data_IF_979071916883
#
_entry.id   IF_979071916883
#
_cell.length_a   1.000
_cell.length_b   1.000
_cell.length_c   1.000
_cell.angle_alpha   90.00
_cell.angle_beta   90.00
_cell.angle_gamma   90.00
#
_symmetry.space_group_name_H-M   'P 1'
#
loop_
_entity.id
_entity.type
_entity.pdbx_description
1 polymer ?
#
# COMPACT_ATOMS: atom_id res chain seq x y z
N UNK A 1 -38.22 43.14 22.68
CA UNK A 1 -38.05 42.51 21.66
C UNK A 1 -36.12 41.78 22.60
N UNK A 2 -36.30 40.56 21.96
CA UNK A 2 -35.63 39.56 22.85
C UNK A 2 -33.98 39.82 21.53
N UNK A 3 -33.02 39.79 22.45
CA UNK A 3 -31.65 39.54 22.03
C UNK A 3 -31.57 37.89 22.40
N UNK A 4 -30.66 37.52 20.94
CA UNK A 4 -29.61 36.36 22.03
C UNK A 4 -28.50 36.25 21.15
N UNK A 5 -27.57 36.14 21.84
CA UNK A 5 -26.27 35.48 21.65
C UNK A 5 -24.72 36.25 20.43
N UNK A 6 -23.85 36.48 21.17
CA UNK A 6 -23.09 36.66 20.92
C UNK A 6 -22.26 35.01 20.51
N UNK A 7 -21.94 35.03 19.04
CA UNK A 7 -20.81 33.65 18.70
C UNK A 7 -19.34 34.17 18.80
N UNK A 8 -19.15 34.15 20.12
CA UNK A 8 -17.63 34.07 20.51
C UNK A 8 -17.44 32.55 20.00
N UNK A 9 -16.45 32.84 18.33
CA UNK A 9 -15.86 32.08 18.03
C UNK A 9 -14.66 31.91 19.03
N UNK A 10 -14.54 31.12 20.07
CA UNK A 10 -13.19 30.87 20.56
C UNK A 10 -12.22 30.31 19.25
N UNK A 11 -11.51 30.96 18.94
CA UNK A 11 -10.45 30.34 17.90
C UNK A 11 -9.85 29.75 19.28
N UNK A 12 -9.53 28.21 19.02
CA UNK A 12 -9.15 27.29 19.84
C UNK A 12 -7.54 27.35 19.35
N UNK A 13 -6.77 28.08 20.07
CA UNK A 13 -5.91 27.95 19.93
C UNK A 13 -4.75 26.69 19.85
N UNK A 14 -5.44 25.94 18.32
CA UNK A 14 -4.76 25.18 17.36
C UNK A 14 -3.84 25.69 16.40
N UNK A 15 -2.21 25.29 17.25
CA UNK A 15 -1.01 25.86 16.48
C UNK A 15 -1.22 24.40 15.58
N UNK A 16 -1.13 25.06 14.08
CA UNK A 16 -0.89 23.83 13.03
C UNK A 16 0.83 23.29 13.22
N UNK A 17 0.60 21.92 13.49
CA UNK A 17 1.94 21.53 13.42
C UNK A 17 2.87 20.95 12.17
N UNK A 18 1.96 21.26 10.98
CA UNK A 18 2.49 20.84 9.92
C UNK A 18 3.83 20.90 9.40
N UNK A 19 4.47 22.16 9.58
CA UNK A 19 5.84 22.42 9.07
C UNK A 19 6.70 21.90 9.67
N UNK A 20 6.62 21.93 11.03
CA UNK A 20 7.32 20.71 12.58
C UNK A 20 7.70 19.32 11.86
N UNK A 21 6.44 18.97 11.22
CA UNK A 21 6.07 17.35 10.99
C UNK A 21 7.52 17.36 9.58
N UNK A 22 7.08 17.86 8.78
CA UNK A 22 8.24 17.86 7.82
C UNK A 22 9.85 18.13 7.76
N UNK A 23 10.24 18.60 8.89
CA UNK A 23 11.98 18.81 9.11
C UNK A 23 12.38 17.74 10.51
N UNK A 24 11.69 16.99 11.17
CA UNK A 24 11.35 15.95 11.95
C UNK A 24 11.48 14.75 11.63
N UNK A 25 11.07 14.69 10.44
CA UNK A 25 10.59 13.13 10.21
C UNK A 25 11.37 12.31 9.26
N UNK A 26 12.80 12.89 8.92
CA UNK A 26 13.96 12.19 7.73
C UNK A 26 14.62 10.70 8.48
N UNK A 27 15.09 10.85 9.82
CA UNK A 27 15.78 10.03 10.30
C UNK A 27 14.91 8.92 11.02
N UNK A 28 13.59 9.19 11.54
CA UNK A 28 12.76 8.35 12.70
C UNK A 28 11.71 7.67 11.89
N UNK A 29 11.16 8.47 10.90
CA UNK A 29 9.91 8.24 10.56
C UNK A 29 10.05 8.45 8.33
N UNK A 30 10.87 7.42 7.78
CA UNK A 30 11.42 7.73 6.60
C UNK A 30 10.45 7.07 5.77
N UNK A 31 10.00 5.95 6.03
CA UNK A 31 8.61 5.41 5.44
C UNK A 31 7.33 6.57 4.96
N UNK A 32 7.06 6.82 6.16
CA UNK A 32 5.86 7.94 6.50
C UNK A 32 6.11 9.16 5.74
N UNK A 33 7.60 9.69 5.50
CA UNK A 33 7.76 10.56 4.54
C UNK A 33 7.59 11.02 3.43
N UNK A 34 7.77 9.56 2.86
CA UNK A 34 7.14 8.93 1.37
C UNK A 34 5.69 9.48 1.10
N UNK A 35 4.97 8.58 1.48
CA UNK A 35 3.17 8.49 1.55
C UNK A 35 2.84 9.42 2.55
N UNK A 36 3.43 10.65 2.93
CA UNK A 36 2.26 11.12 4.15
C UNK A 36 1.73 12.33 3.11
N UNK A 37 0.60 12.73 3.01
CA UNK A 37 0.13 14.15 1.86
C UNK A 37 -0.46 15.03 2.70
N UNK A 38 -0.05 16.12 2.93
CA UNK A 38 -0.69 16.83 3.37
C UNK A 38 -1.95 18.02 2.91
N UNK A 39 -1.56 18.13 1.49
CA UNK A 39 -2.75 18.60 0.52
C UNK A 39 -4.00 18.03 -0.01
N UNK A 40 -3.91 16.39 0.37
CA UNK A 40 -5.19 15.71 0.27
C UNK A 40 -5.79 15.17 1.98
N UNK A 41 -7.13 15.13 1.71
CA UNK A 41 -7.72 14.78 3.16
C UNK A 41 -9.18 13.73 2.67
N UNK A 42 -9.13 12.97 4.04
CA UNK A 42 -10.31 12.13 4.01
C UNK A 42 -11.65 13.10 4.01
N UNK A 43 -12.42 12.47 3.62
CA UNK A 43 -14.24 13.61 4.15
C UNK A 43 -15.10 12.74 4.82
N UNK A 44 -14.65 11.46 4.87
CA UNK A 44 -15.50 10.80 5.89
C UNK A 44 -14.80 9.97 6.62
N UNK A 45 -15.31 9.31 7.73
CA UNK A 45 -14.50 8.26 8.51
C UNK A 45 -14.19 7.08 8.09
N UNK A 46 -14.86 6.47 7.15
CA UNK A 46 -14.98 5.60 5.86
C UNK A 46 -14.27 6.45 4.67
N UNK A 47 -12.89 6.27 4.22
CA UNK A 47 -12.06 6.93 3.35
C UNK A 47 -12.40 5.49 2.19
N UNK A 48 -12.92 5.96 0.92
CA UNK A 48 -13.16 4.82 0.08
C UNK A 48 -12.56 5.31 -1.31
N UNK A 49 -12.19 4.53 -2.39
CA UNK A 49 -11.43 5.39 -3.33
C UNK A 49 -12.03 4.22 -4.31
N UNK A 50 -11.61 4.40 -5.69
CA UNK A 50 -11.94 3.53 -6.75
C UNK A 50 -10.76 3.48 -7.53
N UNK A 51 -10.15 2.22 -7.78
CA UNK A 51 -9.66 1.72 -8.71
C UNK A 51 -9.77 1.79 -10.21
N UNK A 52 -9.25 2.33 -10.75
CA UNK A 52 -9.10 2.21 -12.20
C UNK A 52 -7.81 1.83 -12.42
N UNK A 53 -8.03 0.63 -12.66
CA UNK A 53 -7.07 -0.60 -13.57
C UNK A 53 -7.69 -0.47 -15.29
N UNK A 54 -6.77 -0.92 -16.00
CA UNK A 54 -6.50 -1.84 -16.84
C UNK A 54 -6.71 -3.13 -16.39
N UNK A 55 -7.86 -3.72 -17.31
CA UNK A 55 -8.03 -5.37 -17.10
C UNK A 55 -6.84 -5.72 -18.00
N UNK A 56 -6.20 -6.96 -17.21
CA UNK A 56 -5.02 -7.28 -17.98
C UNK A 56 -5.81 -8.51 -19.20
N UNK A 57 -4.97 -8.84 -20.69
CA UNK A 57 -4.81 -9.61 -21.11
C UNK A 57 -4.73 -11.15 -20.85
N UNK A 58 -4.45 -11.22 -20.16
CA UNK A 58 -4.34 -13.24 -19.38
C UNK A 58 -4.68 -12.92 -18.12
N UNK A 59 -4.52 -14.64 -17.80
CA UNK A 59 -5.76 -14.93 -16.89
C UNK A 59 -5.09 -16.68 -17.06
N UNK A 60 -5.29 -17.58 -15.70
CA UNK A 60 -4.77 -19.05 -15.53
C UNK A 60 -6.17 -19.65 -16.09
N UNK A 61 -6.32 -21.04 -16.07
CA UNK A 61 -7.15 -22.15 -15.85
C UNK A 61 -7.15 -22.13 -14.18
N UNK A 62 -8.48 -22.15 -13.46
CA UNK A 62 -8.56 -23.04 -12.20
C UNK A 62 -9.07 -24.40 -12.03
N UNK A 63 -7.82 -25.31 -12.50
CA UNK A 63 -8.45 -26.58 -12.99
C UNK A 63 -7.99 -27.25 -14.18
N UNK A 64 -7.68 -28.64 -14.15
CA UNK A 64 -6.74 -29.04 -15.34
C UNK A 64 -8.77 -29.52 -16.30
N UNK A 65 -8.64 -29.16 -17.53
CA UNK A 65 -9.29 -29.24 -18.43
C UNK A 65 -9.49 -30.61 -19.40
N UNK A 66 -10.34 -31.46 -19.80
CA UNK A 66 -9.85 -32.11 -20.92
C UNK A 66 -9.73 -32.07 -22.14
N UNK A 67 -10.00 -32.74 -23.49
CA UNK A 67 -10.02 -32.25 -24.81
C UNK A 67 -11.88 -32.13 -25.17
N UNK A 68 -12.49 -32.28 -24.21
CA UNK A 68 -13.93 -32.14 -24.89
C UNK A 68 -14.74 -31.49 -23.29
N UNK A 69 -14.04 -30.79 -22.69
CA UNK A 69 -14.59 -29.24 -21.74
C UNK A 69 -14.71 -28.64 -22.25
N UNK A 70 -16.11 -27.95 -21.99
CA UNK A 70 -16.49 -27.02 -22.98
C UNK A 70 -16.98 -25.68 -22.03
N UNK A 71 -16.93 -26.16 -20.30
CA UNK A 71 -17.47 -24.90 -19.51
C UNK A 71 -16.07 -24.97 -18.99
N UNK A 72 -14.85 -23.75 -19.40
CA UNK A 72 -14.08 -23.80 -18.25
C UNK A 72 -14.17 -22.75 -17.13
N UNK A 73 -13.20 -23.12 -16.10
CA UNK A 73 -12.78 -22.78 -14.94
C UNK A 73 -11.97 -21.64 -14.95
N UNK A 74 -11.52 -20.11 -14.69
CA UNK A 74 -10.39 -18.91 -14.64
C UNK A 74 -10.47 -18.82 -14.09
N UNK A 75 -8.73 -18.41 -12.79
CA UNK A 75 -9.10 -17.57 -11.96
C UNK A 75 -9.73 -16.26 -11.84
N UNK A 76 -9.70 -15.53 -12.95
CA UNK A 76 -10.48 -14.38 -12.76
C UNK A 76 -9.91 -13.15 -12.10
N UNK A 77 -8.77 -13.35 -11.60
CA UNK A 77 -8.18 -12.44 -11.06
C UNK A 77 -6.46 -12.33 -11.11
N UNK A 78 -5.87 -13.54 -12.13
CA UNK A 78 -4.76 -13.30 -12.34
C UNK A 78 -4.23 -12.42 -13.22
N UNK A 79 -3.45 -11.30 -13.00
CA UNK A 79 -3.06 -9.88 -13.50
C UNK A 79 -4.46 -8.95 -13.50
N UNK A 80 -5.39 -9.64 -12.42
CA UNK A 80 -6.72 -8.82 -12.18
C UNK A 80 -8.20 -8.24 -12.90
N UNK A 81 -8.67 -8.19 -12.68
CA UNK A 81 -10.10 -7.70 -13.57
C UNK A 81 -10.86 -8.72 -13.07
N UNK A 82 -11.49 -8.81 -11.73
CA UNK A 82 -13.47 -9.77 -12.07
C UNK A 82 -13.60 -9.40 -13.50
N UNK A 83 -14.34 -9.92 -14.83
CA UNK A 83 -14.67 -9.94 -15.55
C UNK A 83 -13.94 -9.03 -17.05
N UNK A 84 -12.60 -9.81 -17.30
CA UNK A 84 -12.15 -9.64 -18.31
C UNK A 84 -12.69 -10.08 -19.55
N UNK A 85 -13.63 -11.22 -19.29
CA UNK A 85 -14.17 -11.89 -20.24
C UNK A 85 -15.50 -11.39 -20.84
N UNK A 86 -15.62 -11.15 -22.54
CA UNK A 86 -17.29 -11.00 -22.86
C UNK A 86 -17.54 -12.20 -23.83
N UNK A 87 -18.49 -12.33 -23.82
CA UNK A 87 -19.09 -13.55 -25.16
C UNK A 87 -18.30 -13.01 -26.58
N UNK A 88 -17.67 -13.81 -27.19
CA UNK A 88 -17.53 -13.56 -28.94
C UNK A 88 -16.05 -13.33 -28.04
N UNK A 89 -15.00 -13.22 -27.10
CA UNK A 89 -13.59 -13.10 -27.13
C UNK A 89 -13.01 -14.70 -27.31
N UNK A 90 -11.79 -14.06 -27.97
CA UNK A 90 -10.98 -15.54 -28.41
C UNK A 90 -9.82 -15.41 -27.36
N UNK A 91 -9.68 -16.63 -26.89
CA UNK A 91 -8.80 -17.10 -26.34
C UNK A 91 -7.65 -18.06 -26.83
N UNK A 92 -6.26 -18.01 -25.91
CA UNK A 92 -5.39 -18.90 -26.42
C UNK A 92 -5.04 -19.62 -25.12
N UNK A 93 -4.88 -21.38 -25.08
CA UNK A 93 -4.49 -21.76 -24.08
C UNK A 93 -3.32 -22.51 -24.58
N UNK A 94 -2.17 -21.85 -24.21
CA UNK A 94 -1.11 -23.39 -25.07
C UNK A 94 -1.04 -22.94 -27.54
N UNK A 95 -1.08 -24.00 -27.68
CA UNK A 95 -1.35 -23.84 -28.93
C UNK A 95 -3.22 -24.28 -29.47
N UNK A 96 -4.13 -24.51 -28.64
CA UNK A 96 -5.18 -24.09 -28.56
C UNK A 96 -6.00 -23.06 -28.75
N UNK A 97 -6.58 -22.32 -29.52
CA UNK A 97 -7.88 -21.26 -29.47
C UNK A 97 -9.52 -21.52 -29.30
N UNK A 98 -9.43 -21.10 -28.67
CA UNK A 98 -11.19 -21.02 -28.09
C UNK A 98 -11.92 -19.82 -28.27
N UNK A 99 -12.97 -19.94 -28.24
CA UNK A 99 -14.19 -18.77 -28.79
C UNK A 99 -14.97 -18.94 -27.67
N UNK A 100 -14.81 -18.19 -26.29
CA UNK A 100 -15.93 -17.46 -25.82
C UNK A 100 -18.03 -17.34 -25.98
N UNK A 101 -18.61 -18.47 -25.42
CA UNK A 101 -20.08 -18.49 -26.21
C UNK A 101 -20.71 -17.67 -24.88
N UNK A 102 -20.48 -17.94 -24.18
CA UNK A 102 -21.01 -17.54 -22.69
C UNK A 102 -19.98 -17.15 -21.80
N UNK A 103 -20.51 -15.85 -20.62
CA UNK A 103 -19.45 -15.76 -19.60
C UNK A 103 -20.51 -16.29 -18.42
N UNK A 104 -20.25 -17.17 -17.59
CA UNK A 104 -21.54 -17.66 -16.70
C UNK A 104 -20.99 -16.79 -15.47
N UNK A 105 -19.89 -16.53 -15.20
CA UNK A 105 -19.47 -15.82 -13.70
C UNK A 105 -17.78 -14.94 -13.95
N UNK A 106 -17.40 -14.83 -13.04
CA UNK A 106 -16.17 -13.82 -13.10
C UNK A 106 -14.98 -14.91 -13.40
N UNK A 107 -15.33 -16.21 -12.75
CA UNK A 107 -14.68 -17.22 -12.88
C UNK A 107 -14.74 -18.60 -13.86
N UNK A 108 -15.68 -18.39 -14.29
CA UNK A 108 -16.39 -19.64 -15.61
C UNK A 108 -17.08 -19.09 -16.68
N UNK A 109 -16.64 -19.73 -17.86
CA UNK A 109 -16.62 -19.36 -19.46
C UNK A 109 -16.97 -20.66 -20.14
N UNK A 110 -17.94 -20.62 -21.23
CA UNK A 110 -18.62 -21.22 -21.77
C UNK A 110 -17.95 -21.32 -23.20
N UNK A 111 -17.16 -22.08 -23.67
CA UNK A 111 -16.43 -21.83 -24.73
C UNK A 111 -16.79 -22.90 -25.96
N UNK A 112 -15.96 -22.33 -27.35
CA UNK A 112 -16.42 -23.05 -28.43
C UNK A 112 -14.75 -23.78 -28.53
N UNK A 113 -14.17 -25.17 -28.51
CA UNK A 113 -12.80 -25.45 -28.44
C UNK A 113 -12.14 -25.78 -29.93
N UNK A 114 -11.41 -25.76 -30.27
CA UNK A 114 -10.70 -26.08 -31.44
C UNK A 114 -10.86 -24.92 -32.48
N UNK A 115 -11.22 -23.56 -32.55
CA UNK A 115 -11.49 -22.58 -32.86
C UNK A 115 -10.44 -22.01 -33.72
N UNK A 116 -10.47 -21.64 -35.05
CA UNK A 116 -9.48 -21.15 -36.04
C UNK A 116 -8.81 -22.12 -36.49
N UNK A 117 -9.48 -23.46 -36.47
CA UNK A 117 -8.63 -24.48 -36.95
C UNK A 117 -7.42 -25.09 -36.01
N UNK A 118 -7.43 -24.78 -34.73
CA UNK A 118 -6.78 -25.59 -33.90
C UNK A 118 -7.09 -26.69 -33.44
N UNK A 119 -6.54 -27.68 -32.61
CA UNK A 119 -7.26 -29.15 -32.18
C UNK A 119 -7.30 -29.16 -30.43
N UNK A 120 -8.42 -29.18 -30.44
CA UNK A 120 -8.89 -29.55 -28.62
C UNK A 120 -7.67 -30.22 -27.87
N UNK A 121 -7.35 -30.19 -27.16
CA UNK A 121 -6.21 -30.54 -25.88
C UNK A 121 -6.67 -30.44 -24.88
N UNK A 122 -5.80 -31.54 -23.90
CA UNK A 122 -5.81 -31.67 -22.48
C UNK A 122 -4.87 -30.49 -21.87
N UNK A 123 -5.38 -29.78 -20.99
CA UNK A 123 -4.56 -28.74 -20.24
C UNK A 123 -4.55 -28.94 -19.09
N UNK A 124 -3.33 -28.55 -18.06
CA UNK A 124 -3.21 -28.86 -17.13
C UNK A 124 -3.47 -27.35 -16.41
N UNK A 125 -3.91 -27.68 -14.87
CA UNK A 125 -4.18 -26.55 -13.75
C UNK A 125 -3.02 -25.67 -13.96
N UNK A 126 -3.20 -23.84 -13.49
CA UNK A 126 -2.67 -23.18 -13.76
C UNK A 126 -1.79 -22.42 -15.12
N UNK A 127 -2.13 -23.40 -15.97
CA UNK A 127 -2.11 -22.96 -17.49
C UNK A 127 -2.07 -21.84 -18.09
N UNK A 128 -1.40 -21.10 -18.43
CA UNK A 128 -1.67 -19.56 -18.90
C UNK A 128 -2.62 -19.75 -20.11
N UNK A 129 -3.59 -17.98 -19.50
CA UNK A 129 -5.02 -18.48 -20.56
C UNK A 129 -4.59 -16.92 -21.54
N UNK A 130 -4.35 -16.38 -22.33
CA UNK A 130 -4.37 -14.99 -23.43
C UNK A 130 -5.33 -14.83 -23.83
N UNK A 131 -5.97 -14.30 -23.79
CA UNK A 131 -7.29 -13.36 -24.28
C UNK A 131 -6.12 -12.19 -25.40
N UNK A 132 -6.81 -13.02 -26.97
CA UNK A 132 -5.97 -12.73 -28.29
C UNK A 132 -6.61 -11.73 -28.90
N UNK A 133 -8.22 -11.79 -28.55
CA UNK A 133 -8.84 -10.68 -29.44
C UNK A 133 -10.48 -10.59 -28.74
N UNK A 134 -10.73 -9.64 -29.03
CA UNK A 134 -12.64 -9.17 -28.73
C UNK A 134 -13.44 -8.90 -30.02
N UNK A 135 -13.71 -9.58 -31.14
CA UNK A 135 -14.21 -9.56 -32.43
C UNK A 135 -15.37 -9.22 -32.47
N UNK A 136 -15.58 -8.30 -33.05
CA UNK A 136 -17.41 -7.94 -33.71
C UNK A 136 -17.89 -8.45 -34.72
N UNK A 137 -19.01 -8.87 -34.80
CA UNK A 137 -19.52 -8.88 -36.48
C UNK A 137 -19.65 -7.67 -37.10
N UNK A 138 -19.63 -7.72 -38.64
CA UNK A 138 -19.99 -6.74 -39.58
C UNK A 138 -21.59 -6.45 -39.51
N UNK A 139 -21.95 -5.53 -39.44
CA UNK A 139 -23.19 -4.77 -39.09
C UNK A 139 -23.26 -5.04 -37.51
N UNK A 140 -22.78 -5.20 -36.48
CA UNK A 140 -23.03 -5.05 -34.95
C UNK A 140 -23.31 -3.73 -34.70
N UNK A 141 -24.52 -3.43 -34.17
CA UNK A 141 -25.24 -2.83 -33.55
C UNK A 141 -25.27 -2.97 -31.58
N UNK A 142 -24.22 -1.95 -30.95
CA UNK A 142 -23.86 -1.64 -29.83
C UNK A 142 -25.50 -2.03 -28.75
N UNK A 143 -25.86 -3.26 -28.39
CA UNK A 143 -26.85 -3.64 -27.53
C UNK A 143 -26.62 -3.03 -26.11
N UNK A 144 -25.58 -2.92 -25.74
CA UNK A 144 -25.02 -2.86 -24.12
C UNK A 144 -23.61 -1.89 -23.83
N UNK A 145 -23.52 -1.14 -22.81
CA UNK A 145 -22.91 -0.23 -22.63
C UNK A 145 -21.29 -0.99 -21.82
N UNK A 146 -19.83 -0.89 -22.51
CA UNK A 146 -19.02 -1.53 -22.48
C UNK A 146 -17.94 -0.94 -21.00
N UNK A 147 -18.99 -0.16 -20.81
CA UNK A 147 -17.97 0.64 -19.09
C UNK A 147 -18.10 -0.09 -17.55
N UNK A 148 -16.54 -0.59 -17.88
CA UNK A 148 -16.01 -1.23 -16.91
C UNK A 148 -15.94 -0.70 -15.55
N UNK A 149 -16.68 -0.98 -13.99
CA UNK A 149 -16.78 -0.01 -13.20
C UNK A 149 -15.30 -0.19 -12.54
N UNK A 150 -14.48 0.91 -12.18
CA UNK A 150 -13.57 0.42 -11.11
C UNK A 150 -13.65 0.10 -9.68
N UNK A 151 -12.97 -0.79 -9.05
CA UNK A 151 -13.14 -1.56 -7.98
C UNK A 151 -12.77 -0.75 -6.92
N UNK A 152 -14.34 -0.22 -5.87
CA UNK A 152 -13.78 0.28 -4.90
C UNK A 152 -13.40 -0.64 -3.57
N UNK A 153 -12.02 0.20 -2.98
CA UNK A 153 -11.68 -0.22 -1.55
C UNK A 153 -11.94 0.50 -0.76
N UNK A 154 -11.76 0.15 0.41
CA UNK A 154 -11.81 1.42 1.71
C UNK A 154 -11.25 1.23 2.49
N UNK A 155 -11.10 1.89 3.55
CA UNK A 155 -10.40 1.99 4.91
C UNK A 155 -10.86 2.89 5.64
N UNK A 156 -10.80 2.97 7.32
CA UNK A 156 -11.33 3.50 8.44
C UNK A 156 -10.40 4.86 8.37
N UNK A 157 -10.76 5.77 9.01
CA UNK A 157 -10.02 6.63 10.13
C UNK A 157 -9.91 6.55 11.36
N UNK A 158 -8.77 6.31 11.59
CA UNK A 158 -8.04 6.46 13.33
C UNK A 158 -7.85 7.67 14.17
N UNK A 159 -8.14 7.98 15.30
CA UNK A 159 -7.67 8.79 15.90
C UNK A 159 -6.53 8.86 16.65
N UNK A 160 -5.47 9.54 16.35
CA UNK A 160 -4.10 10.11 17.67
C UNK A 160 -3.95 10.84 17.98
N UNK A 161 -3.70 10.42 19.51
CA UNK A 161 -3.77 11.42 20.70
C UNK A 161 -2.81 11.48 21.88
N UNK A 162 -2.41 11.96 22.34
CA UNK A 162 -1.23 12.20 23.17
C UNK A 162 -1.28 13.14 24.20
N UNK A 163 -1.65 12.88 25.49
CA UNK A 163 -2.00 14.26 26.70
C UNK A 163 -0.85 13.97 27.56
N UNK A 164 -0.59 15.59 27.70
CA UNK A 164 0.51 16.38 28.80
C UNK A 164 0.15 17.17 29.47
N UNK A 165 0.46 16.66 30.69
CA UNK A 165 0.29 17.83 31.92
C UNK A 165 1.54 17.93 32.73
N UNK A 166 1.74 19.41 33.00
CA UNK A 166 2.31 20.08 33.47
C UNK A 166 2.04 20.95 35.07
N UNK A 167 2.62 20.64 36.15
CA UNK A 167 2.22 21.31 36.97
C UNK A 167 2.75 22.97 37.15
N UNK A 168 1.90 24.11 38.11
CA UNK A 168 2.64 25.40 37.91
C UNK A 168 3.95 25.75 38.15
N UNK A 169 4.47 24.49 39.17
CA UNK A 169 5.69 24.70 40.10
C UNK A 169 6.75 24.32 39.24
N UNK A 170 6.20 22.71 38.25
CA UNK A 170 7.46 22.31 37.34
C UNK A 170 7.79 23.38 36.17
N UNK A 171 6.60 24.33 35.69
CA UNK A 171 7.11 25.10 34.74
C UNK A 171 7.84 26.79 35.03
N UNK A 172 7.37 26.98 36.44
CA UNK A 172 8.59 27.70 36.71
C UNK A 172 9.67 27.18 37.14
N UNK A 173 9.99 26.17 37.60
CA UNK A 173 11.61 25.70 37.60
C UNK A 173 12.21 25.74 36.55
N UNK A 174 13.27 26.84 36.06
CA UNK A 174 13.89 26.68 34.89
C UNK A 174 15.10 25.69 35.23
N UNK A 175 14.88 24.45 34.04
CA UNK A 175 15.78 23.22 34.01
C UNK A 175 16.62 23.44 32.21
N UNK A 176 17.67 23.75 32.61
CA UNK A 176 18.85 23.59 31.91
C UNK A 176 18.63 22.98 30.97
N UNK A 177 18.24 23.82 29.46
CA UNK A 177 18.38 22.88 28.48
C UNK A 177 16.82 23.04 27.47
N UNK A 178 15.84 23.65 28.81
CA UNK A 178 14.00 23.48 28.09
C UNK A 178 14.01 24.45 28.67
N UNK A 179 13.67 25.68 28.36
CA UNK A 179 13.28 26.96 28.43
C UNK A 179 12.01 26.60 28.52
N UNK A 180 11.05 26.16 27.74
CA UNK A 180 9.51 25.94 27.75
C UNK A 180 8.98 24.63 27.58
N UNK A 181 9.35 23.92 29.57
CA UNK A 181 9.31 22.46 29.50
C UNK A 181 8.01 22.01 28.41
N UNK A 182 6.55 22.95 28.21
CA UNK A 182 6.08 21.99 27.86
C UNK A 182 5.96 21.93 26.29
N UNK A 183 6.46 22.94 25.43
CA UNK A 183 6.79 22.71 24.25
C UNK A 183 7.16 21.63 23.50
N UNK A 184 8.82 21.53 24.72
CA UNK A 184 9.93 20.34 24.16
C UNK A 184 9.25 18.99 24.74
N UNK A 185 7.93 18.93 25.41
CA UNK A 185 7.21 17.50 25.86
C UNK A 185 6.35 17.29 24.69
N UNK A 186 5.39 18.56 24.25
CA UNK A 186 4.18 18.35 22.89
C UNK A 186 5.37 18.25 21.66
N UNK A 187 6.58 18.59 21.26
CA UNK A 187 7.17 17.77 20.35
C UNK A 187 7.77 16.32 20.88
N UNK A 188 8.32 15.93 21.65
CA UNK A 188 8.52 14.62 22.11
C UNK A 188 7.40 13.73 21.75
N UNK A 189 5.77 14.27 21.92
CA UNK A 189 4.55 13.48 21.98
C UNK A 189 4.71 13.33 20.24
N UNK A 190 5.20 14.72 19.52
CA UNK A 190 4.49 14.52 18.67
C UNK A 190 4.88 13.53 17.39
N UNK A 191 6.70 13.42 17.90
CA UNK A 191 7.61 12.40 17.45
C UNK A 191 7.10 10.76 17.65
N UNK A 192 6.15 10.36 18.87
CA UNK A 192 6.38 9.49 19.36
C UNK A 192 4.96 9.11 18.23
N UNK A 193 3.70 10.00 18.59
CA UNK A 193 2.47 9.97 17.55
C UNK A 193 3.21 9.63 16.10
N UNK A 194 3.82 9.98 15.55
CA UNK A 194 4.21 9.77 13.97
C UNK A 194 4.85 8.65 13.77
N UNK A 195 5.99 8.19 14.78
CA UNK A 195 6.35 7.00 14.92
C UNK A 195 5.30 5.69 14.61
N UNK A 196 3.87 6.11 15.78
CA UNK A 196 2.93 5.07 15.45
C UNK A 196 2.17 5.27 14.60
N UNK A 197 1.74 6.07 13.50
CA UNK A 197 1.34 6.00 12.09
C UNK A 197 1.97 5.51 11.24
N UNK A 198 3.24 5.41 11.28
CA UNK A 198 4.50 5.31 11.04
C UNK A 198 4.34 3.21 10.57
N UNK A 199 4.25 2.68 12.04
CA UNK A 199 4.25 1.66 11.94
C UNK A 199 2.94 0.93 11.65
N UNK A 200 1.69 1.72 12.05
CA UNK A 200 0.09 1.30 11.48
C UNK A 200 0.34 1.22 9.99
N UNK A 201 0.77 2.15 9.35
CA UNK A 201 0.69 2.40 7.88
C UNK A 201 1.73 0.86 7.40
N UNK A 202 2.29 0.31 8.28
CA UNK A 202 2.91 -1.22 7.81
C UNK A 202 2.04 -2.41 8.05
N UNK A 203 1.77 -2.43 9.40
CA UNK A 203 0.95 -3.47 10.21
C UNK A 203 -0.17 -3.29 10.51
N UNK A 204 -0.72 -2.47 10.24
CA UNK A 204 -2.52 -2.17 10.44
C UNK A 204 -3.18 -3.36 9.87
N UNK A 205 -4.38 -3.35 10.80
CA UNK A 205 -5.23 -3.85 10.54
C UNK A 205 -6.71 -3.04 9.90
N UNK A 206 -7.43 -3.49 8.88
CA UNK A 206 -8.94 -2.94 9.17
C UNK A 206 -9.72 -3.46 10.09
N UNK A 207 -10.08 -2.76 10.93
CA UNK A 207 -10.87 -3.33 12.19
C UNK A 207 -11.85 -1.78 12.55
N UNK A 208 -12.98 -3.02 12.83
CA UNK A 208 -14.03 -1.68 13.30
C UNK A 208 -14.82 -2.94 14.41
N UNK A 209 -14.84 -2.27 15.87
CA UNK A 209 -15.44 -3.47 17.18
C UNK A 209 -16.63 -3.41 17.06
N UNK A 210 -17.89 -2.46 15.87
CA UNK A 210 -18.68 -3.20 15.77
C UNK A 210 -20.12 -1.72 16.42
N UNK A 211 -19.55 -1.54 17.95
CA UNK A 211 -19.94 -0.34 18.24
C UNK A 211 -19.94 1.13 17.43
N UNK A 212 -18.92 1.23 16.28
CA UNK A 212 -18.69 2.47 15.49
C UNK A 212 -18.09 3.63 16.24
N UNK A 213 -17.62 3.30 17.50
CA UNK A 213 -16.55 4.00 18.44
C UNK A 213 -15.22 3.80 17.79
N UNK A 214 -14.30 2.63 18.04
CA UNK A 214 -12.76 2.27 17.70
C UNK A 214 -12.65 2.19 16.25
N UNK A 215 -12.33 2.40 15.65
CA UNK A 215 -11.60 2.16 14.11
C UNK A 215 -9.87 2.14 13.91
N UNK A 216 -9.22 0.88 13.75
CA UNK A 216 -8.61 0.56 13.42
C UNK A 216 -8.07 0.91 11.80
N UNK A 217 -6.97 1.66 10.99
CA UNK A 217 -7.19 1.67 9.91
C UNK A 217 -5.66 0.64 9.46
N UNK A 218 -6.25 0.21 7.68
CA UNK A 218 -5.56 -1.38 7.82
C UNK A 218 -4.18 -0.50 6.93
N UNK A 219 -2.91 -1.03 7.10
CA UNK A 219 -1.81 -0.61 6.44
C UNK A 219 -1.43 -1.60 5.20
N UNK A 220 -0.37 -1.63 4.83
CA UNK A 220 0.23 -2.37 4.05
C UNK A 220 -0.35 -3.74 3.88
N UNK A 221 0.11 -4.54 5.09
CA UNK A 221 0.03 -5.75 5.18
C UNK A 221 -1.21 -6.37 5.06
N UNK A 222 -2.63 -5.37 5.13
CA UNK A 222 -3.73 -5.60 5.08
C UNK A 222 -4.00 -5.44 3.72
N UNK A 223 -3.34 -4.65 2.83
CA UNK A 223 -4.16 -4.06 1.46
C UNK A 223 -2.99 -4.66 -0.01
N UNK A 224 -1.70 -5.01 0.53
CA UNK A 224 -0.63 -5.77 -0.51
C UNK A 224 -1.07 -7.63 -0.12
N UNK A 225 -1.72 -8.19 -1.18
CA UNK A 225 -2.27 -9.67 -1.78
C UNK A 225 -1.46 -10.40 -2.46
N UNK A 226 -0.61 -9.51 -3.08
CA UNK A 226 0.53 -10.61 -4.12
C UNK A 226 1.88 -10.94 -3.33
N UNK A 227 2.00 -12.10 -2.78
CA UNK A 227 2.79 -12.12 -2.08
C UNK A 227 3.73 -13.56 -2.69
N UNK A 228 5.28 -13.51 -2.44
CA UNK A 228 6.06 -14.80 -2.78
C UNK A 228 6.81 -15.02 -0.88
N UNK A 229 6.84 -16.69 -1.05
CA UNK A 229 7.03 -17.29 0.06
C UNK A 229 8.60 -17.50 -0.24
N UNK A 230 9.39 -16.82 0.40
CA UNK A 230 10.91 -17.20 0.10
C UNK A 230 11.41 -18.49 1.31
N UNK A 231 10.19 -19.43 1.64
CA UNK A 231 10.43 -20.32 2.52
C UNK A 231 12.31 -20.10 3.24
N UNK A 232 12.06 -19.51 4.26
CA UNK A 232 13.47 -19.23 5.27
C UNK A 232 14.44 -18.90 4.23
N UNK A 233 14.38 -18.28 2.87
CA UNK A 233 16.05 -18.46 2.00
C UNK A 233 16.57 -17.30 2.61
N UNK A 234 17.88 -17.08 2.09
CA UNK A 234 18.67 -16.30 2.69
C UNK A 234 17.81 -15.08 1.20
N UNK A 235 18.52 -13.45 1.49
CA UNK A 235 17.55 -12.84 0.24
C UNK A 235 18.60 -12.82 -0.46
N UNK A 236 18.17 -13.20 -2.19
CA UNK A 236 19.09 -13.00 -3.29
C UNK A 236 17.95 -12.31 -4.17
N UNK A 237 19.35 -11.29 -5.20
CA UNK A 237 18.57 -10.81 -6.23
C UNK A 237 17.39 -11.10 -7.16
N UNK A 238 17.49 -12.30 -7.32
CA UNK A 238 16.21 -13.49 -8.15
C UNK A 238 14.75 -13.22 -7.30
N UNK A 239 14.88 -13.35 -6.10
CA UNK A 239 13.77 -12.67 -5.38
C UNK A 239 13.15 -11.23 -5.36
N UNK A 240 13.90 -10.27 -5.43
CA UNK A 240 13.66 -8.96 -6.61
C UNK A 240 13.34 -8.97 -7.47
N UNK A 241 14.24 -10.06 -8.25
CA UNK A 241 13.87 -9.78 -9.43
C UNK A 241 12.59 -10.23 -10.13
N UNK A 242 12.72 -11.40 -10.08
CA UNK A 242 10.73 -12.44 -10.01
C UNK A 242 9.79 -11.53 -9.60
N UNK A 243 9.87 -10.59 -8.12
CA UNK A 243 8.75 -9.71 -7.83
C UNK A 243 8.70 -8.67 -8.71
N UNK A 244 9.77 -7.83 -9.49
CA UNK A 244 9.79 -6.50 -10.62
C UNK A 244 9.10 -7.23 -11.60
N UNK A 245 9.43 -8.48 -12.39
CA UNK A 245 8.93 -9.13 -13.31
C UNK A 245 7.08 -9.08 -13.49
N UNK A 246 7.16 -9.78 -12.04
CA UNK A 246 5.40 -10.06 -12.21
C UNK A 246 4.53 -8.48 -12.03
N UNK A 247 5.26 -7.92 -10.98
CA UNK A 247 4.67 -6.25 -11.24
C UNK A 247 4.56 -5.31 -12.28
N UNK A 248 5.70 -6.21 -13.60
CA UNK A 248 5.90 -5.29 -14.55
C UNK A 248 4.89 -5.85 -15.54
N UNK A 249 4.67 -6.80 -15.50
CA UNK A 249 3.70 -7.84 -16.21
C UNK A 249 2.30 -7.18 -15.83
N UNK A 250 2.29 -6.88 -14.70
CA UNK A 250 0.89 -6.13 -14.12
C UNK A 250 0.71 -4.87 -14.58
N UNK A 251 1.34 -4.38 -15.03
CA UNK A 251 1.60 -2.80 -16.05
C UNK A 251 1.76 -1.92 -14.64
N UNK A 252 2.61 -2.64 -13.61
CA UNK A 252 2.65 -1.04 -12.77
C UNK A 252 4.11 -1.20 -12.55
N UNK A 253 4.47 0.11 -12.33
CA UNK A 253 5.77 0.97 -12.07
C UNK A 253 6.35 0.90 -10.88
N UNK A 254 6.50 -0.34 -10.22
CA UNK A 254 7.57 0.04 -8.51
C UNK A 254 8.82 0.96 -8.87
N UNK A 255 9.01 1.73 -7.42
CA UNK A 255 9.78 2.69 -7.37
C UNK A 255 10.29 2.84 -5.93
N UNK A 256 10.03 1.92 -5.01
CA UNK A 256 10.29 1.75 -4.20
C UNK A 256 10.92 0.49 -3.10
N UNK A 257 11.87 0.04 -2.93
CA UNK A 257 11.96 -1.03 -1.89
C UNK A 257 12.35 -0.66 -0.29
N UNK A 258 10.96 -1.18 0.17
CA UNK A 258 10.77 -1.08 1.53
C UNK A 258 11.30 -2.04 2.63
N UNK A 259 12.59 -2.16 3.12
CA UNK A 259 13.35 -3.24 3.96
C UNK A 259 13.22 -2.77 5.50
N UNK A 260 13.25 -3.62 6.20
CA UNK A 260 13.46 -4.10 7.64
C UNK A 260 15.46 -4.00 7.85
N UNK A 261 15.71 -3.26 8.82
CA UNK A 261 17.72 -3.12 9.25
C UNK A 261 18.11 -4.84 8.47
N UNK A 262 17.54 -6.02 8.76
CA UNK A 262 18.24 -7.32 8.40
C UNK A 262 18.27 -7.53 7.10
N UNK A 263 17.78 -7.18 6.25
CA UNK A 263 17.11 -7.41 4.94
C UNK A 263 17.96 -6.35 4.48
N UNK A 264 18.10 -5.24 4.71
CA UNK A 264 18.85 -4.17 4.29
C UNK A 264 20.62 -4.01 4.44
N UNK A 265 21.44 -5.43 5.60
CA UNK A 265 22.23 -5.85 5.74
C UNK A 265 22.64 -6.61 4.46
N UNK A 266 21.71 -7.78 4.55
CA UNK A 266 21.66 -8.48 3.53
C UNK A 266 21.70 -8.21 2.11
N UNK A 267 20.79 -7.26 1.55
CA UNK A 267 21.27 -6.39 0.30
C UNK A 267 22.65 -5.63 0.32
N UNK A 268 23.44 -5.31 1.61
CA UNK A 268 24.44 -4.54 1.36
C UNK A 268 25.68 -5.99 1.13
N UNK A 269 25.09 -6.96 1.74
CA UNK A 269 26.40 -8.11 1.34
C UNK A 269 26.10 -8.75 0.10
N UNK A 270 24.69 -8.79 -0.41
CA UNK A 270 24.84 -9.44 -1.59
C UNK A 270 25.68 -8.56 -2.79
N UNK A 271 25.82 -7.20 -2.42
CA UNK A 271 27.17 -6.55 -3.46
C UNK A 271 28.04 -6.83 -3.07
N UNK A 272 28.82 -6.97 -1.90
CA UNK A 272 30.07 -7.19 -1.38
C UNK A 272 30.44 -8.38 -1.81
N UNK A 273 29.78 -9.29 -2.40
CA UNK A 273 30.80 -10.53 -3.27
C UNK A 273 30.89 -10.57 -4.49
N UNK A 274 30.53 -9.14 -5.22
CA UNK A 274 31.04 -9.05 -6.83
C UNK A 274 32.49 -8.17 -6.44
N UNK A 275 32.92 -7.10 -5.31
CA UNK A 275 33.96 -6.39 -5.11
C UNK A 275 35.26 -7.11 -4.77
N UNK A 276 35.36 -8.12 -4.78
CA UNK A 276 36.60 -9.18 -4.01
C UNK A 276 37.91 -8.61 -5.40
N UNK A 277 38.20 -7.91 -5.47
CA UNK A 277 39.08 -7.01 -6.84
C UNK A 277 39.04 -5.58 -6.91
N UNK A 278 39.30 -4.79 -5.73
CA UNK A 278 40.30 -3.35 -6.39
C UNK A 278 40.61 -3.44 -4.86
N UNK A 279 41.91 -2.69 -5.12
CA UNK A 279 42.66 -2.51 -3.32
C UNK A 279 42.49 -0.99 -3.05
N UNK A 280 42.91 -0.62 -2.19
CA UNK A 280 43.65 0.32 -0.72
C UNK A 280 43.11 1.23 -0.76
N UNK A 281 43.01 2.09 0.50
CA UNK A 281 42.40 4.02 0.67
C UNK A 281 41.41 4.62 0.24
N UNK A 282 39.97 3.88 0.87
CA UNK A 282 39.08 5.18 1.56
C UNK A 282 37.79 4.14 1.66
N UNK A 283 37.47 4.82 3.30
CA UNK A 283 36.53 4.15 3.67
C UNK A 283 35.42 3.41 3.09
N UNK A 284 35.49 2.00 3.14
CA UNK A 284 34.66 1.08 1.91
C UNK A 284 33.58 0.73 2.16
N UNK A 285 32.96 1.94 2.45
CA UNK A 285 31.34 1.82 2.59
C UNK A 285 30.24 1.06 1.69
N UNK A 286 29.77 -0.08 1.52
CA UNK A 286 29.71 -0.80 0.58
C UNK A 286 28.00 -0.76 0.70
N UNK A 287 27.56 0.32 0.80
CA UNK A 287 26.19 0.74 1.09
C UNK A 287 25.28 1.05 0.16
N UNK A 288 24.40 0.19 -0.03
CA UNK A 288 23.26 0.02 -1.63
C UNK A 288 22.18 1.04 -1.42
N UNK A 289 21.98 1.81 -1.68
CA UNK A 289 21.25 3.35 -1.45
C UNK A 289 19.78 2.91 -2.48
N UNK A 290 19.93 2.35 -3.60
CA UNK A 290 19.08 2.28 -5.08
C UNK A 290 19.81 1.01 -5.56
N UNK A 291 18.82 -0.04 -5.83
CA UNK A 291 18.95 -1.02 -6.91
C UNK A 291 18.23 -1.01 -7.89
N UNK A 292 19.11 -1.46 -8.95
CA UNK A 292 18.83 -1.31 -10.07
C UNK A 292 18.10 -2.33 -10.73
N UNK A 293 17.03 -2.40 -10.97
CA UNK A 293 16.64 -3.69 -11.68
C UNK A 293 15.98 -3.72 -13.42
N UNK A 294 15.18 -4.43 -14.04
CA UNK A 294 14.73 -4.27 -14.93
C UNK A 294 13.68 -3.28 -15.15
N UNK A 295 12.91 -3.06 -14.88
CA UNK A 295 12.00 -2.15 -14.56
C UNK A 295 12.60 -0.44 -14.23
N UNK A 296 13.67 -0.35 -13.68
CA UNK A 296 14.24 0.89 -13.81
C UNK A 296 14.63 1.46 -11.94
N UNK A 297 14.96 2.43 -11.62
CA UNK A 297 15.78 2.59 -10.33
C UNK A 297 14.83 2.00 -9.30
N UNK A 298 14.70 1.16 -8.16
CA UNK A 298 14.50 1.41 -6.97
C UNK A 298 15.10 1.88 -5.50
N UNK A 299 14.41 3.15 -5.07
CA UNK A 299 14.91 3.78 -4.28
C UNK A 299 14.77 3.00 -2.72
N UNK A 300 15.85 2.32 -2.13
CA UNK A 300 15.48 1.64 -0.89
C UNK A 300 15.48 2.37 0.18
N UNK A 301 14.57 2.14 1.04
CA UNK A 301 13.44 2.83 2.19
C UNK A 301 13.73 1.97 3.29
N UNK A 302 14.81 2.15 4.27
CA UNK A 302 14.79 1.41 5.29
C UNK A 302 13.69 1.64 6.75
N UNK A 303 13.16 1.16 7.51
CA UNK A 303 12.14 1.33 8.17
C UNK A 303 12.67 0.24 9.61
N UNK A 304 12.52 0.83 10.97
CA UNK A 304 12.49 -0.19 11.83
C UNK A 304 11.16 -0.83 12.14
N UNK A 305 10.30 -0.19 11.88
CA UNK A 305 8.96 -0.69 11.76
C UNK A 305 8.33 -2.28 11.00
N UNK A 306 9.31 -2.20 9.90
CA UNK A 306 9.18 -3.25 9.62
C UNK A 306 9.20 -4.46 9.82
N UNK A 307 9.06 -5.80 9.31
CA UNK A 307 9.17 -6.92 9.89
C UNK A 307 10.49 -7.83 9.47
N UNK A 308 11.08 -8.37 10.18
CA UNK A 308 12.79 -8.72 9.99
C UNK A 308 13.07 -9.55 8.78
N UNK A 309 11.47 -10.48 8.54
CA UNK A 309 11.22 -11.79 7.45
C UNK A 309 10.77 -11.01 6.92
N UNK A 310 10.33 -9.73 6.39
CA UNK A 310 9.53 -9.61 5.45
C UNK A 310 10.32 -7.84 4.57
N UNK A 311 9.97 -8.07 3.41
CA UNK A 311 10.06 -7.00 2.25
C UNK A 311 9.02 -6.73 1.13
N UNK A 312 9.47 -5.43 0.86
CA UNK A 312 8.16 -4.76 -0.08
C UNK A 312 8.47 -4.20 -1.09
N UNK A 313 8.10 -4.30 -2.48
CA UNK A 313 8.25 -3.78 -3.60
C UNK A 313 7.21 -3.04 -4.08
N UNK A 314 7.20 -2.06 -3.86
CA UNK A 314 6.29 -0.74 -3.60
C UNK A 314 5.83 0.39 -4.66
N UNK A 315 5.11 0.56 -5.89
CA UNK A 315 4.75 2.00 -6.03
C UNK A 315 4.51 3.19 -4.98
N UNK A 316 4.99 3.90 -4.95
CA UNK A 316 4.93 4.66 -3.64
C UNK A 316 4.18 6.20 -4.23
N UNK A 317 3.59 6.31 -5.40
CA UNK A 317 2.98 7.12 -5.94
C UNK A 317 1.13 6.55 -5.74
N UNK A 318 1.06 5.37 -5.92
CA UNK A 318 -0.15 4.53 -5.67
C UNK A 318 -0.79 4.69 -3.92
N UNK A 319 0.54 4.99 -2.79
CA UNK A 319 0.34 4.95 -1.70
C UNK A 319 -0.08 6.26 -1.00
N UNK A 320 -1.06 6.41 -0.08
CA UNK A 320 -1.50 8.04 0.55
C UNK A 320 -1.56 7.92 1.97
N UNK A 321 -0.86 8.59 3.03
CA UNK A 321 -1.58 8.62 4.19
C UNK A 321 -2.21 9.91 4.36
N UNK A 322 -3.69 10.12 4.61
CA UNK A 322 -4.08 11.39 4.34
C UNK A 322 -4.88 11.75 6.00
N UNK A 323 -4.63 13.07 6.07
CA UNK A 323 -5.75 13.26 7.46
C UNK A 323 -7.41 13.02 7.22
N UNK A 324 -7.88 13.00 8.01
CA UNK A 324 -9.36 13.52 8.19
C UNK A 324 -9.55 15.40 8.48
N UNK A 325 -10.67 15.55 7.13
CA UNK A 325 -10.78 16.87 6.75
C UNK A 325 -10.56 17.69 8.24
N UNK A 326 -9.81 19.06 8.24
CA UNK A 326 -9.52 19.71 9.64
C UNK A 326 -9.29 19.16 10.99
N UNK A 327 -8.75 17.30 10.73
CA UNK A 327 -8.27 16.64 12.07
C UNK A 327 -6.56 16.40 11.52
N UNK A 328 -6.17 17.39 11.05
CA UNK A 328 -4.74 17.29 10.92
C UNK A 328 -4.10 17.31 12.62
N UNK A 329 -2.89 17.01 12.63
CA UNK A 329 -1.85 16.91 14.20
C UNK A 329 -2.38 18.22 14.61
N UNK A 330 -2.77 18.94 15.36
CA UNK A 330 -2.39 19.78 16.35
C UNK A 330 -2.01 19.75 17.56
N UNK A 331 -2.01 20.71 18.08
CA UNK A 331 -1.78 21.18 20.08
C UNK A 331 -3.06 21.77 20.34
N UNK A 332 -3.63 20.97 21.24
CA UNK A 332 -4.92 21.68 21.78
C UNK A 332 -4.93 21.98 23.14
N UNK A 333 -4.38 23.19 24.02
CA UNK A 333 -4.57 23.62 25.04
C UNK A 333 -6.07 23.29 25.92
N UNK A 334 -6.03 22.82 26.83
CA UNK A 334 -7.23 22.15 27.27
C UNK A 334 -7.37 23.26 28.77
N UNK A 335 -8.67 23.07 29.36
CA UNK A 335 -8.57 23.88 30.22
C UNK A 335 -7.87 23.23 31.59
N UNK A 336 -7.40 24.56 32.20
CA UNK A 336 -6.61 24.24 33.53
C UNK A 336 -7.56 23.59 34.25
N UNK A 337 -7.00 22.81 35.17
CA UNK A 337 -7.71 22.10 36.10
C UNK A 337 -6.82 21.99 37.67
N UNK A 338 -7.02 23.22 38.80
CA UNK A 338 -6.28 23.71 39.99
C UNK A 338 -5.56 24.03 39.11
N UNK A 339 -3.92 23.88 39.89
CA UNK A 339 -2.16 24.62 39.61
C UNK A 339 -1.58 23.45 38.27
N UNK A 340 -2.83 22.70 37.46
CA UNK A 340 -2.42 21.89 36.65
C UNK A 340 -2.51 22.38 34.60
N UNK A 341 -1.51 22.58 34.09
CA UNK A 341 -1.97 23.31 32.50
C UNK A 341 -1.69 21.79 31.79
N UNK A 342 -2.99 21.76 31.26
CA UNK A 342 -2.92 20.55 30.17
C UNK A 342 -2.82 21.49 28.85
N UNK A 343 -2.53 20.07 28.23
CA UNK A 343 -2.37 20.01 26.77
C UNK A 343 -2.52 18.98 25.92
N UNK A 344 -2.83 18.63 24.85
CA UNK A 344 -3.37 17.44 24.24
C UNK A 344 -2.75 17.62 22.62
N UNK A 345 -1.67 16.64 21.53
CA UNK A 345 -1.90 16.41 20.73
C UNK A 345 -3.04 15.67 20.24
N UNK A 346 -3.43 16.00 18.99
CA UNK A 346 -4.35 15.28 19.02
C UNK A 346 -4.92 15.23 17.26
N UNK A 347 -4.66 14.11 15.94
CA UNK A 347 -4.84 14.14 14.94
C UNK A 347 -5.91 13.10 14.56
N UNK A 348 -6.61 12.81 13.46
CA UNK A 348 -7.32 11.93 13.01
C UNK A 348 -6.25 11.60 11.14
N UNK A 349 -6.01 10.28 11.09
CA UNK A 349 -5.56 9.76 9.74
C UNK A 349 -6.06 8.54 9.05
N UNK A 350 -5.65 8.08 8.33
CA UNK A 350 -6.28 7.06 7.72
C UNK A 350 -5.06 7.16 6.28
N UNK A 351 -5.10 5.27 5.52
CA UNK A 351 -4.29 4.64 4.23
C UNK A 351 -4.94 4.57 2.78
N UNK A 352 -4.94 5.14 2.49
CA UNK A 352 -5.07 4.92 0.67
C UNK A 352 -3.75 4.02 -0.18
N UNK A 353 -4.56 2.92 -0.12
CA UNK A 353 -3.66 2.24 -1.01
C UNK A 353 -4.36 1.53 -2.51
N UNK A 354 -3.75 2.34 -3.69
CA UNK A 354 -4.63 1.99 -4.42
C UNK A 354 -3.88 1.11 -5.40
N UNK A 355 -4.64 -0.06 -6.20
CA UNK A 355 -4.24 -0.92 -7.02
C UNK A 355 -3.13 -1.23 -6.08
N UNK A 356 -3.80 -2.27 -5.33
CA UNK A 356 -3.01 -3.30 -4.53
C UNK A 356 -1.96 -4.25 -5.36
N UNK A 357 -2.57 -5.03 -6.48
CA UNK A 357 -1.58 -5.85 -7.28
C UNK A 357 -0.76 -5.48 -7.99
N UNK A 358 -0.75 -3.40 -7.56
CA UNK A 358 1.02 -3.01 -8.22
C UNK A 358 1.96 -2.53 -7.32
N UNK A 359 1.08 -3.67 -5.84
CA UNK A 359 2.83 -3.95 -4.62
C UNK A 359 2.59 -5.14 -4.81
N UNK A 360 3.57 -5.58 -3.97
CA UNK A 360 4.16 -6.81 -4.13
C UNK A 360 5.42 -6.94 -2.64
N UNK A 361 4.60 -8.46 -1.98
CA UNK A 361 5.65 -8.87 -0.54
C UNK A 361 6.25 -9.93 -0.91
N UNK A 362 7.68 -10.07 -0.17
CA UNK A 362 8.52 -11.24 -0.11
C UNK A 362 8.51 -11.48 1.01
N UNK A 363 8.23 -12.30 1.62
CA UNK A 363 7.84 -12.88 3.27
C UNK A 363 8.45 -14.12 3.75
N UNK A 364 8.99 -14.47 4.90
CA UNK A 364 9.61 -15.83 5.53
C UNK A 364 11.24 -15.57 4.97
N UNK A 365 11.82 -14.35 4.24
CA UNK A 365 13.16 -14.36 4.03
C UNK A 365 14.51 -14.86 5.80
N UNK A 366 15.04 -15.33 5.82
CA UNK A 366 16.25 -15.43 6.68
C UNK A 366 16.93 -14.12 7.16
N UNK A 367 16.87 -14.04 8.58
CA UNK A 367 16.94 -13.32 9.50
C UNK A 367 18.24 -13.47 10.07
N UNK A 368 18.96 -14.69 9.78
CA UNK A 368 20.25 -14.72 10.07
C UNK A 368 21.31 -14.24 9.65
#
# INVERSE_FOLDING_TARGET
MATPFASYELATDREDLADAISNLAERETPFLKKIMHSGLAATNTTHSWVNTRLVGFKDRLDGAIDNSATTIDVDGSFQGAPNKYVAGTVIKVEDEYMKITSVNSSTQVTVTRGYAGSTAASHVDNTQVDIVAKPKAEGFEPSESEHEFGIKDSNFTQIFSRFISLTGTSQAVKVAGAENQMSTQTERKLKELLKEVEREAILGIKFEDGSGDNRLFGGLQQFVTQENDAAAAALATSHIDTAVLELLENGAKPNTLLVSNIQKNALNNLKASRVEQAQSDKSISNLVDIYHSEAGPLKIVRSNDMPADSLYVLDSGLIKVVPLQKRRFAMVKLSKSGDLDKTMVIGEYTMEVRNPEAHYRIKNLAIS
#
